data_IF_690379500943
#
_entry.id   IF_690379500943
#
_cell.length_a   1.000
_cell.length_b   1.000
_cell.length_c   1.000
_cell.angle_alpha   90.00
_cell.angle_beta   90.00
_cell.angle_gamma   90.00
#
_symmetry.space_group_name_H-M   'P 1'
#
loop_
_entity.id
_entity.type
_entity.pdbx_description
1 polymer ?
#
# COMPACT_ATOMS: atom_id res chain seq x y z
N UNK A 1 28.61 4.56 -1.55
CA UNK A 1 26.94 3.41 -1.27
C UNK A 1 26.57 4.36 -2.47
N UNK A 2 26.28 3.73 -3.49
CA UNK A 2 25.05 4.46 -4.24
C UNK A 2 23.43 4.10 -3.25
N UNK A 3 22.61 5.38 -3.31
CA UNK A 3 21.43 4.86 -2.93
C UNK A 3 20.33 4.08 -3.53
N UNK A 4 20.16 2.97 -3.20
CA UNK A 4 19.11 2.02 -3.52
C UNK A 4 18.03 2.63 -4.04
N UNK A 5 17.54 2.86 -5.15
CA UNK A 5 15.84 3.34 -5.83
C UNK A 5 14.75 2.82 -5.16
N UNK A 6 14.99 1.68 -4.38
CA UNK A 6 13.81 1.59 -3.12
C UNK A 6 14.21 2.24 -2.09
N UNK A 7 15.32 2.59 -1.40
CA UNK A 7 15.39 3.47 -0.40
C UNK A 7 14.00 5.07 -0.37
N UNK A 8 14.45 5.00 -1.88
CA UNK A 8 13.22 6.10 -1.98
C UNK A 8 11.70 5.89 -2.34
N UNK A 9 11.43 5.06 -3.21
CA UNK A 9 10.91 4.57 -3.24
C UNK A 9 10.04 4.31 -1.88
N UNK A 10 10.52 3.64 -0.82
CA UNK A 10 10.22 3.40 0.73
C UNK A 10 10.11 4.61 1.18
N UNK A 11 11.03 5.41 1.33
CA UNK A 11 10.82 7.06 1.73
C UNK A 11 9.74 8.10 1.26
N UNK A 12 9.39 7.78 -0.15
CA UNK A 12 8.19 8.37 -0.05
C UNK A 12 6.74 7.85 -0.30
N UNK A 13 6.90 6.61 -0.03
CA UNK A 13 5.71 5.37 0.38
C UNK A 13 5.21 5.65 1.64
N UNK A 14 6.48 6.00 2.76
CA UNK A 14 6.59 5.87 3.95
C UNK A 14 5.69 7.66 4.29
N UNK A 15 6.18 8.19 3.81
CA UNK A 15 5.91 10.00 4.13
C UNK A 15 4.63 9.92 3.67
N UNK A 16 3.95 9.26 2.58
CA UNK A 16 2.51 9.08 2.13
C UNK A 16 1.97 9.06 2.96
N UNK A 17 1.92 7.54 3.77
CA UNK A 17 1.63 7.02 4.60
C UNK A 17 1.12 7.37 5.94
N UNK A 18 2.40 8.39 6.51
CA UNK A 18 2.26 8.94 7.36
C UNK A 18 1.24 10.04 7.54
N UNK A 19 1.39 10.79 6.16
CA UNK A 19 0.66 12.28 6.05
C UNK A 19 -1.36 11.40 5.76
N UNK A 20 -1.30 10.36 5.12
CA UNK A 20 -2.63 9.57 5.20
C UNK A 20 -2.95 9.36 6.76
N UNK A 21 -2.24 8.84 7.51
CA UNK A 21 -2.30 8.73 8.47
C UNK A 21 -3.17 9.39 9.24
N UNK A 22 -2.14 10.88 9.38
CA UNK A 22 -2.21 11.83 9.91
C UNK A 22 -3.67 12.44 9.81
N UNK A 23 -3.82 12.66 8.60
CA UNK A 23 -5.57 12.91 7.75
C UNK A 23 -6.75 12.08 8.45
N UNK A 24 -6.74 10.37 8.13
CA UNK A 24 -7.40 9.77 8.87
C UNK A 24 -7.52 10.16 10.87
N UNK A 25 -6.16 10.10 11.14
CA UNK A 25 -6.67 10.56 13.07
C UNK A 25 -7.33 11.89 13.00
N UNK A 26 -7.19 12.97 11.90
CA UNK A 26 -7.25 14.18 12.37
C UNK A 26 -8.63 15.10 11.46
N UNK A 27 -8.41 14.51 10.05
CA UNK A 27 -9.15 15.94 9.74
C UNK A 27 -10.27 14.57 8.56
N UNK A 28 -10.00 13.29 8.22
CA UNK A 28 -11.07 12.54 8.07
C UNK A 28 -12.56 12.54 8.81
N UNK A 29 -13.31 12.86 8.39
CA UNK A 29 -14.86 12.36 8.84
C UNK A 29 -15.93 12.01 8.02
N UNK A 30 -16.11 10.59 7.60
CA UNK A 30 -17.03 10.49 6.51
C UNK A 30 -18.04 10.40 7.14
N UNK A 31 -19.59 10.32 6.05
CA UNK A 31 -20.65 10.59 6.54
C UNK A 31 -21.13 9.03 6.95
N UNK A 32 -20.49 8.06 5.75
CA UNK A 32 -20.49 6.13 6.76
C UNK A 32 -19.03 6.14 7.02
N UNK A 33 -19.60 5.94 8.75
CA UNK A 33 -18.67 5.48 9.85
C UNK A 33 -18.15 3.94 9.03
N UNK A 34 -18.45 2.90 8.29
CA UNK A 34 -17.56 2.30 7.95
C UNK A 34 -16.38 2.44 6.64
N UNK A 35 -16.41 3.37 6.43
CA UNK A 35 -15.32 4.39 5.74
C UNK A 35 -13.71 4.23 6.27
N UNK A 36 -14.52 4.96 7.70
CA UNK A 36 -13.42 5.27 8.41
C UNK A 36 -12.26 3.57 8.33
N UNK A 37 -13.24 2.35 8.84
CA UNK A 37 -12.67 1.47 8.91
C UNK A 37 -11.66 1.05 7.67
N UNK A 38 -12.23 1.39 6.73
CA UNK A 38 -11.83 1.00 4.80
C UNK A 38 -10.42 2.51 4.68
N UNK A 39 -10.43 3.35 5.89
CA UNK A 39 -9.21 4.19 5.64
C UNK A 39 -8.18 3.60 6.25
N UNK A 40 -8.28 3.35 7.67
CA UNK A 40 -7.41 2.43 8.44
C UNK A 40 -7.08 1.24 8.29
N UNK A 41 -7.71 0.78 7.25
CA UNK A 41 -7.18 -0.89 6.82
C UNK A 41 -6.22 -0.48 5.82
N UNK A 42 -6.07 0.02 5.36
CA UNK A 42 -5.76 0.58 3.78
C UNK A 42 -4.39 1.16 4.33
N UNK A 43 -4.77 2.05 5.46
CA UNK A 43 -3.34 3.07 5.99
C UNK A 43 -2.78 1.98 6.67
N UNK A 44 -2.82 1.00 7.65
CA UNK A 44 -2.24 -0.14 8.00
C UNK A 44 -1.58 -1.00 6.72
N UNK A 45 -2.05 -1.24 5.74
CA UNK A 45 -1.43 -1.91 4.85
C UNK A 45 -0.31 -1.27 4.09
N UNK A 46 -0.40 0.17 4.26
CA UNK A 46 0.36 0.91 3.59
C UNK A 46 1.77 0.96 4.46
N UNK A 47 1.71 1.35 5.43
CA UNK A 47 3.21 1.58 6.17
C UNK A 47 3.42 0.42 7.04
N UNK A 48 2.70 -0.69 7.10
CA UNK A 48 3.43 -2.06 7.00
C UNK A 48 4.19 -2.02 5.87
N UNK A 49 4.09 -1.94 4.73
CA UNK A 49 4.83 -2.60 3.38
C UNK A 49 5.73 -1.47 3.02
N UNK A 50 5.19 0.20 3.44
CA UNK A 50 6.60 0.97 3.07
C UNK A 50 7.94 0.55 4.10
N UNK A 51 7.61 -0.11 5.52
CA UNK A 51 8.62 -0.59 6.43
C UNK A 51 9.31 -1.76 5.45
N UNK A 52 8.78 -2.37 5.03
CA UNK A 52 8.65 -3.64 4.37
C UNK A 52 10.06 -3.55 2.96
N UNK A 53 9.47 -2.26 2.38
CA UNK A 53 10.07 -1.67 1.33
C UNK A 53 11.78 -1.15 0.90
N UNK A 54 11.36 -0.48 2.80
CA UNK A 54 12.91 0.31 3.45
C UNK A 54 14.02 -1.19 3.52
N UNK A 55 13.48 -2.58 3.45
CA UNK A 55 14.53 -3.81 3.95
C UNK A 55 14.49 -4.14 2.14
N UNK A 56 13.90 -3.62 1.79
CA UNK A 56 14.20 -4.58 -0.15
C UNK A 56 15.55 -4.12 -0.42
N UNK A 57 16.33 -3.45 -0.27
CA UNK A 57 18.05 -3.42 -0.09
C UNK A 57 18.82 -4.47 0.00
N UNK A 58 18.42 -5.43 0.73
CA UNK A 58 18.93 -6.30 1.51
C UNK A 58 18.52 -7.60 1.23
N UNK A 59 17.62 -7.39 0.34
CA UNK A 59 17.15 -9.22 -0.43
C UNK A 59 18.01 -9.14 -1.53
N UNK A 60 18.26 -10.34 -1.93
CA UNK A 60 19.04 -10.71 -3.19
C UNK A 60 18.24 -10.34 -4.56
N UNK A 61 16.67 -10.25 -4.66
CA UNK A 61 16.14 -9.85 -5.57
C UNK A 61 15.21 -8.85 -5.48
N UNK A 62 16.31 -7.32 -5.17
CA UNK A 62 15.60 -6.49 -4.37
C UNK A 62 14.24 -5.63 -5.37
N UNK A 63 14.91 -5.49 -6.83
CA UNK A 63 13.88 -5.48 -8.05
C UNK A 63 12.44 -6.12 -7.77
N UNK A 64 12.25 -7.71 -7.85
CA UNK A 64 11.37 -7.87 -7.65
C UNK A 64 10.40 -7.78 -6.00
N UNK A 65 11.36 -7.94 -5.69
CA UNK A 65 10.09 -7.89 -4.15
C UNK A 65 10.09 -6.27 -3.90
N UNK A 66 11.10 -5.38 -4.49
CA UNK A 66 10.53 -4.19 -4.89
C UNK A 66 9.07 -3.78 -5.13
N UNK A 67 9.16 -4.57 -6.56
CA UNK A 67 8.19 -3.77 -7.81
C UNK A 67 7.04 -4.39 -6.99
N UNK A 68 6.92 -5.70 -6.54
CA UNK A 68 5.85 -6.63 -6.17
C UNK A 68 4.82 -5.82 -4.78
N UNK A 69 5.92 -5.58 -3.38
CA UNK A 69 5.37 -5.01 -2.84
C UNK A 69 5.05 -3.35 -3.34
N UNK A 70 5.60 -2.47 -4.23
CA UNK A 70 5.20 -1.01 -4.55
C UNK A 70 3.37 -1.19 -5.14
N UNK A 71 3.44 -2.38 -5.81
CA UNK A 71 2.21 -1.93 -6.52
C UNK A 71 1.11 -2.83 -5.99
N UNK A 72 1.51 -3.77 -5.27
CA UNK A 72 0.89 -4.17 -4.37
C UNK A 72 0.14 -3.51 -3.28
N UNK A 73 0.94 -2.50 -2.81
CA UNK A 73 0.70 -1.45 -2.05
C UNK A 73 -0.24 -0.67 -2.23
N UNK A 74 0.62 0.06 -3.67
CA UNK A 74 -0.45 1.18 -3.93
C UNK A 74 -1.86 0.47 -4.77
N UNK A 75 -1.97 -0.52 -5.60
CA UNK A 75 -3.58 -1.20 -5.21
C UNK A 75 -4.37 -1.26 -4.34
N UNK A 76 -4.12 -1.92 -3.18
CA UNK A 76 -4.45 -2.40 -2.57
C UNK A 76 -4.95 -1.38 -1.38
N UNK A 77 -3.67 -0.87 -0.93
CA UNK A 77 -4.16 1.24 -0.32
C UNK A 77 -4.94 2.22 -0.94
N UNK A 78 -4.34 2.42 -2.38
CA UNK A 78 -4.68 3.31 -2.99
C UNK A 78 -6.15 3.11 -3.30
N UNK A 79 -6.89 2.05 -3.36
CA UNK A 79 -8.21 1.77 -3.61
C UNK A 79 -9.03 1.86 -2.50
N UNK A 80 -8.69 1.22 -1.02
CA UNK A 80 -9.43 1.97 0.49
C UNK A 80 -8.64 3.40 0.61
N UNK A 81 -8.13 4.07 0.04
CA UNK A 81 -8.58 5.74 0.39
C UNK A 81 -9.30 6.21 -0.73
N UNK A 82 -8.96 5.65 -1.74
CA UNK A 82 -10.51 6.27 -2.83
C UNK A 82 -11.80 5.62 -2.58
N UNK A 83 -11.95 4.64 -2.25
CA UNK A 83 -13.31 4.37 -1.82
C UNK A 83 -13.48 4.73 -0.46
N UNK A 84 -12.82 5.35 0.90
CA UNK A 84 -13.14 5.88 1.86
C UNK A 84 -13.13 7.27 1.84
N UNK A 85 -12.43 8.31 0.93
CA UNK A 85 -12.46 9.04 0.16
C UNK A 85 -13.73 9.58 -0.21
N UNK A 86 -14.00 9.15 -1.25
CA UNK A 86 -14.71 9.49 -2.00
C UNK A 86 -16.62 8.98 -1.29
N UNK A 87 -16.53 8.39 -0.76
CA UNK A 87 -17.64 6.96 0.22
C UNK A 87 -18.24 6.54 -0.55
N UNK A 88 -17.60 6.02 -2.21
CA UNK A 88 -17.68 5.11 -3.37
C UNK A 88 -16.93 3.97 -3.51
N UNK A 89 -17.80 2.83 -3.39
CA UNK A 89 -16.83 1.63 -3.36
C UNK A 89 -16.77 1.09 -5.09
N UNK A 90 -17.26 1.66 -5.55
CA UNK A 90 -16.98 1.49 -7.11
C UNK A 90 -15.69 2.63 -7.62
N UNK A 91 -14.96 3.16 -6.91
CA UNK A 91 -13.53 3.66 -6.60
C UNK A 91 -12.73 2.87 -6.68
N UNK A 92 -13.26 1.63 -5.88
CA UNK A 92 -12.30 0.11 -5.79
C UNK A 92 -12.00 -0.62 -7.14
N UNK A 93 -12.43 0.05 -7.94
CA UNK A 93 -12.78 -0.86 -9.24
C UNK A 93 -12.32 -0.02 -10.59
N UNK A 94 -11.26 -0.72 -11.16
CA UNK A 94 -11.54 0.59 -12.82
C UNK A 94 -11.85 -0.49 -13.81
N UNK A 95 -12.84 0.17 -14.08
CA UNK A 95 -14.28 -0.53 -15.20
C UNK A 95 -14.45 -2.22 -13.92
N UNK A 96 -14.05 -3.00 -14.51
CA UNK A 96 -14.35 -4.62 -13.84
C UNK A 96 -13.48 -5.14 -13.30
N UNK A 97 -12.42 -4.24 -12.95
CA UNK A 97 -10.80 -4.81 -12.40
C UNK A 97 -11.11 -4.02 -11.10
N UNK A 98 -11.43 -5.55 -9.81
CA UNK A 98 -11.30 -5.51 -8.62
C UNK A 98 -9.76 -5.08 -7.78
N UNK A 99 -9.49 -3.50 -7.73
CA UNK A 99 -8.06 -3.17 -7.49
C UNK A 99 -7.83 -3.75 -6.58
N UNK A 100 -8.64 -3.70 -5.37
CA UNK A 100 -8.27 -4.01 -3.77
C UNK A 100 -7.76 -5.53 -3.65
N UNK A 101 -8.94 -5.93 -4.02
CA UNK A 101 -8.29 -8.14 -4.52
C UNK A 101 -6.84 -8.31 -5.34
N UNK A 102 -6.76 -7.81 -6.16
CA UNK A 102 -5.18 -7.76 -6.78
C UNK A 102 -4.20 -7.05 -6.31
N UNK A 103 -4.43 -6.30 -5.79
CA UNK A 103 -3.18 -5.79 -5.00
C UNK A 103 -2.90 -6.53 -3.80
N UNK A 104 -3.78 -7.02 -2.96
CA UNK A 104 -3.78 -7.91 -1.81
C UNK A 104 -3.34 -9.39 -2.36
N UNK A 105 -4.01 -9.92 -3.66
CA UNK A 105 -3.37 -10.88 -3.99
C UNK A 105 -1.15 -10.67 -4.37
N UNK A 106 -1.37 -9.32 -4.84
CA UNK A 106 0.30 -8.74 -5.44
C UNK A 106 0.81 -9.04 -3.82
N UNK A 107 0.46 -8.37 -2.79
CA UNK A 107 1.08 -8.77 -1.61
C UNK A 107 1.24 -9.84 -0.99
N UNK A 108 0.29 -10.66 -1.15
CA UNK A 108 0.24 -12.06 -1.06
C UNK A 108 1.50 -13.18 -1.88
N UNK A 109 1.33 -12.80 -2.92
CA UNK A 109 2.68 -13.46 -3.86
C UNK A 109 3.98 -12.97 -3.44
N UNK A 110 4.25 -11.38 -2.90
CA UNK A 110 5.31 -10.52 -2.87
C UNK A 110 5.67 -11.35 -1.54
N UNK A 111 5.00 -11.73 -0.35
CA UNK A 111 5.53 -12.65 0.81
C UNK A 111 5.96 -13.58 0.24
N UNK A 112 5.24 -14.46 -0.54
CA UNK A 112 5.59 -15.79 -0.84
C UNK A 112 6.82 -16.06 -1.59
N UNK A 113 6.91 -15.05 -2.96
CA UNK A 113 8.34 -14.47 -3.14
C UNK A 113 9.44 -14.48 -2.07
N UNK A 114 9.26 -13.79 -1.61
CA UNK A 114 10.36 -13.43 -0.12
C UNK A 114 10.31 -15.00 0.09
N UNK A 115 9.26 -15.61 0.77
CA UNK A 115 9.87 -17.12 1.88
C UNK A 115 10.90 -17.70 0.97
N UNK A 116 10.16 -17.61 -0.67
CA UNK A 116 11.21 -18.53 -1.83
C UNK A 116 12.52 -18.27 -2.35
N UNK A 117 12.91 -17.03 -1.96
CA UNK A 117 13.38 -16.43 -3.14
C UNK A 117 14.01 -15.09 -2.28
N UNK A 118 14.59 -15.79 -0.99
CA UNK A 118 15.37 -14.60 -0.11
C UNK A 118 16.15 -13.83 -0.86
#
# INVERSE_FOLDING_TARGET
>A
MTASIWHRVAGLSGASAVALAAHGAHGFNPEDESMRKVFDNGNQFHLIHSAVIAAVPQMKRPNLHGAMFTVGTALFSGSCYATALTEDRRTSYLGSVPLAPIGGTTLILAWAALALLP
#
